data_IF_415676853115
#
_entry.id   IF_415676853115
#
_cell.length_a   1.000
_cell.length_b   1.000
_cell.length_c   1.000
_cell.angle_alpha   90.00
_cell.angle_beta   90.00
_cell.angle_gamma   90.00
#
_symmetry.space_group_name_H-M   'P 1'
#
loop_
_entity.id
_entity.type
_entity.pdbx_description
1 polymer ?
#
# COMPACT_ATOMS: atom_id res chain seq x y z
N UNK A 1 -12.95 16.66 56.63
CA UNK A 1 -12.45 15.51 56.13
C UNK A 1 -12.94 14.45 55.23
N UNK A 2 -14.01 14.27 55.63
CA UNK A 2 -14.93 13.40 54.86
C UNK A 2 -15.20 13.67 53.61
N UNK A 3 -15.43 14.95 53.26
CA UNK A 3 -15.44 15.90 51.51
C UNK A 3 -13.83 15.30 50.58
N UNK A 4 -13.39 15.35 51.67
CA UNK A 4 -12.05 15.06 50.63
C UNK A 4 -11.88 13.57 50.27
N UNK A 5 -12.42 12.71 51.14
CA UNK A 5 -11.47 11.65 51.31
C UNK A 5 -12.75 11.12 50.20
N UNK A 6 -13.97 11.51 49.69
CA UNK A 6 -15.42 11.31 48.52
C UNK A 6 -14.76 11.74 47.85
N UNK A 7 -13.96 12.85 47.34
CA UNK A 7 -13.53 13.37 46.12
C UNK A 7 -12.39 12.91 45.51
N UNK A 8 -11.48 12.13 46.18
CA UNK A 8 -10.21 11.41 46.09
C UNK A 8 -10.69 9.90 45.75
N UNK A 9 -11.69 9.31 46.39
CA UNK A 9 -12.78 8.02 45.67
C UNK A 9 -12.76 8.41 44.23
N UNK A 10 -14.04 9.42 44.51
CA UNK A 10 -14.51 9.78 42.78
C UNK A 10 -13.50 10.10 41.70
N UNK A 11 -11.97 10.61 42.21
CA UNK A 11 -11.15 10.86 41.59
C UNK A 11 -10.22 9.29 41.24
N UNK A 12 -10.37 8.27 42.08
CA UNK A 12 -10.05 6.87 41.66
C UNK A 12 -10.48 5.83 41.10
N UNK A 13 -12.05 6.16 41.16
CA UNK A 13 -12.76 5.38 40.74
C UNK A 13 -13.01 5.70 39.21
N UNK A 14 -12.83 7.21 38.64
CA UNK A 14 -12.35 8.04 37.58
C UNK A 14 -11.74 7.11 36.80
N UNK A 15 -10.52 7.76 37.05
CA UNK A 15 -9.48 7.08 36.62
C UNK A 15 -9.01 5.84 36.68
N UNK A 16 -9.94 4.13 37.36
CA UNK A 16 -9.68 3.31 36.99
C UNK A 16 -11.11 2.68 36.26
N UNK A 17 -12.23 3.64 36.10
CA UNK A 17 -13.16 2.96 34.54
C UNK A 17 -12.18 3.78 33.56
N UNK A 18 -11.34 4.54 33.23
CA UNK A 18 -10.96 4.95 32.06
C UNK A 18 -9.75 4.18 31.61
N UNK A 19 -9.04 2.94 32.88
CA UNK A 19 -7.72 2.65 32.45
C UNK A 19 -8.47 0.85 32.19
N UNK A 20 -9.91 0.62 32.88
CA UNK A 20 -10.62 -0.50 32.86
C UNK A 20 -11.23 -0.28 30.93
N UNK A 21 -11.49 0.64 30.52
CA UNK A 21 -11.77 1.02 29.05
C UNK A 21 -10.72 1.06 28.31
N UNK A 22 -9.61 1.43 28.49
CA UNK A 22 -8.19 1.06 27.75
C UNK A 22 -7.93 0.37 27.72
N UNK A 23 -8.51 -0.87 29.02
CA UNK A 23 -7.60 -2.38 29.00
C UNK A 23 -8.38 -3.30 28.46
N UNK A 24 -10.05 -2.95 28.28
CA UNK A 24 -10.92 -3.66 27.41
C UNK A 24 -11.17 -3.02 26.01
N UNK A 25 -9.99 -1.68 25.29
CA UNK A 25 -10.04 -1.79 24.09
C UNK A 25 -9.42 -2.73 23.41
N UNK A 26 -9.62 -3.47 22.01
CA UNK A 26 -9.23 -4.02 21.54
C UNK A 26 -7.93 -3.14 20.99
N UNK A 27 -6.86 -4.51 21.07
CA UNK A 27 -5.20 -3.54 20.69
C UNK A 27 -5.41 -3.23 19.38
N UNK A 28 -6.35 -3.47 18.35
CA UNK A 28 -6.31 -2.37 17.26
C UNK A 28 -7.52 -2.16 17.18
N UNK A 29 -8.02 -0.51 16.76
CA UNK A 29 -9.33 -0.39 16.15
C UNK A 29 -10.01 -0.64 15.41
N UNK A 30 -8.85 -1.68 14.53
CA UNK A 30 -9.56 -2.06 13.11
C UNK A 30 -10.34 -3.73 13.22
N UNK A 31 -12.22 -3.37 13.19
CA UNK A 31 -12.51 -3.77 13.27
C UNK A 31 -12.74 -5.31 11.76
N UNK A 32 -11.57 -5.25 11.01
CA UNK A 32 -11.49 -6.04 10.24
C UNK A 32 -10.07 -6.85 10.31
N UNK A 33 -9.24 -7.00 11.66
CA UNK A 33 -8.05 -7.34 11.29
C UNK A 33 -7.69 -9.26 11.05
N UNK A 34 -8.94 -9.49 11.14
CA UNK A 34 -8.95 -11.08 10.62
C UNK A 34 -8.88 -11.05 9.04
N UNK A 35 -9.27 -9.86 7.82
CA UNK A 35 -9.16 -10.14 6.72
C UNK A 35 -7.86 -10.06 6.46
N UNK A 36 -6.88 -10.83 5.43
CA UNK A 36 -5.74 -10.71 4.74
C UNK A 36 -5.38 -11.10 3.44
N UNK A 37 -4.65 -10.98 2.37
CA UNK A 37 -3.85 -10.06 3.06
C UNK A 37 -4.27 -8.28 3.05
N UNK A 38 -3.96 -7.49 3.27
CA UNK A 38 -4.66 -5.93 3.64
C UNK A 38 -3.64 -5.32 4.06
N UNK A 39 -4.03 -4.19 3.44
CA UNK A 39 -2.91 -2.67 3.91
C UNK A 39 -3.47 -2.37 4.61
N UNK A 40 -3.22 -1.48 5.62
CA UNK A 40 -3.06 -1.24 6.74
C UNK A 40 -2.61 0.04 7.46
N UNK A 41 -3.21 1.23 8.27
CA UNK A 41 -2.60 2.29 8.57
C UNK A 41 -2.16 2.28 10.19
N UNK A 42 -3.13 1.65 10.95
CA UNK A 42 -2.90 1.85 12.47
C UNK A 42 -1.96 0.67 12.73
N UNK A 43 -0.87 1.49 13.77
CA UNK A 43 -0.26 0.08 14.87
C UNK A 43 0.61 -0.53 14.16
N UNK A 44 1.11 -0.96 12.39
CA UNK A 44 1.92 -1.39 11.94
C UNK A 44 1.10 -1.15 10.12
N UNK A 45 2.30 -0.27 9.60
CA UNK A 45 2.32 -0.48 8.18
C UNK A 45 2.88 -1.64 7.62
N UNK A 46 1.10 -2.46 7.67
CA UNK A 46 1.00 -4.06 6.69
C UNK A 46 0.86 -3.26 5.54
N UNK A 47 1.99 -3.30 4.62
CA UNK A 47 1.69 -3.41 3.17
C UNK A 47 2.02 -5.14 2.65
N UNK A 48 1.26 -5.19 1.39
CA UNK A 48 1.59 -6.08 0.63
C UNK A 48 2.61 -6.03 -0.29
N UNK A 49 3.50 -6.90 0.22
CA UNK A 49 4.93 -7.10 -0.89
C UNK A 49 5.06 -8.20 -1.81
N UNK A 50 5.15 -7.92 -3.12
CA UNK A 50 5.27 -9.04 -4.06
C UNK A 50 6.83 -8.97 -4.83
N UNK A 51 7.59 -9.39 -4.75
CA UNK A 51 8.50 -9.33 -6.17
C UNK A 51 7.80 -9.78 -7.24
N UNK A 52 8.70 -9.23 -7.70
CA UNK A 52 8.38 -9.21 -9.56
C UNK A 52 9.93 -9.13 -10.04
N UNK A 53 10.73 -10.08 -11.19
CA UNK A 53 11.18 -9.68 -12.26
C UNK A 53 10.98 -8.85 -13.05
N UNK A 54 11.34 -7.80 -13.47
CA UNK A 54 11.00 -6.65 -14.55
C UNK A 54 11.88 -7.02 -15.54
N UNK A 55 12.70 -7.73 -15.37
CA UNK A 55 13.94 -8.06 -16.50
C UNK A 55 12.98 -8.79 -17.38
N UNK A 56 12.31 -9.94 -16.94
CA UNK A 56 11.27 -11.41 -17.59
C UNK A 56 10.69 -11.15 -17.72
N UNK A 57 10.21 -11.14 -19.18
CA UNK A 57 8.91 -11.03 -19.98
C UNK A 57 8.21 -12.16 -19.65
N UNK A 58 6.97 -11.93 -19.32
CA UNK A 58 6.02 -12.64 -18.80
C UNK A 58 6.29 -13.50 -17.58
N UNK A 59 6.82 -12.72 -16.60
CA UNK A 59 6.90 -12.14 -15.42
C UNK A 59 4.98 -12.00 -14.48
N UNK A 60 4.34 -12.62 -14.35
CA UNK A 60 3.37 -12.52 -13.52
C UNK A 60 3.45 -12.71 -11.76
N UNK A 61 2.57 -11.61 -11.69
CA UNK A 61 2.22 -11.33 -10.34
C UNK A 61 0.46 -11.40 -10.07
N UNK A 62 -0.14 -12.49 -9.31
CA UNK A 62 -1.66 -12.72 -9.68
C UNK A 62 -1.59 -12.69 -7.95
N UNK A 63 -2.32 -11.86 -7.59
CA UNK A 63 -2.82 -11.62 -5.76
C UNK A 63 -4.39 -11.27 -5.98
N UNK A 64 -4.77 -11.55 -4.60
CA UNK A 64 -6.13 -11.14 -3.88
C UNK A 64 -5.95 -10.42 -2.90
N UNK A 65 -6.27 -9.13 -2.23
CA UNK A 65 -6.25 -8.16 -1.32
C UNK A 65 -7.31 -7.87 -1.06
N UNK A 66 -7.40 -6.83 0.25
CA UNK A 66 -8.89 -6.57 0.85
C UNK A 66 -8.80 -5.43 0.69
N UNK A 67 -9.53 -4.23 0.10
CA UNK A 67 -9.87 -2.83 0.34
C UNK A 67 -10.74 -2.95 1.28
N UNK A 68 -10.45 -2.92 2.62
CA UNK A 68 -11.29 -1.85 4.14
C UNK A 68 -11.28 -0.83 4.59
N UNK A 69 -12.60 -0.33 5.05
CA UNK A 69 -12.19 1.33 6.05
C UNK A 69 -11.67 0.94 6.96
N UNK A 70 -10.87 2.55 6.94
CA UNK A 70 -9.74 1.85 7.70
C UNK A 70 -10.49 3.02 9.01
N UNK A 71 -10.40 2.23 10.26
CA UNK A 71 -10.43 3.03 11.76
C UNK A 71 -9.73 4.11 11.42
N UNK A 72 -10.58 5.54 11.92
CA UNK A 72 -10.41 7.10 11.92
C UNK A 72 -9.69 7.71 12.95
N UNK A 73 -8.77 8.05 13.53
CA UNK A 73 -8.06 8.27 14.54
C UNK A 73 -9.33 9.54 15.53
N UNK A 74 -9.48 9.23 16.63
CA UNK A 74 -10.87 9.56 17.18
C UNK A 74 -10.81 11.05 17.39
N UNK A 75 -9.77 11.94 17.14
CA UNK A 75 -9.90 13.30 17.15
C UNK A 75 -10.33 14.07 15.47
N UNK A 76 -10.48 13.27 15.08
CA UNK A 76 -10.76 13.87 13.49
C UNK A 76 -12.16 12.81 13.56
N UNK A 77 -12.96 12.31 14.59
CA UNK A 77 -14.29 12.21 14.01
C UNK A 77 -15.51 12.86 13.72
N UNK A 78 -15.15 13.90 14.34
CA UNK A 78 -15.76 15.29 13.85
C UNK A 78 -15.57 15.99 12.98
N UNK A 79 -14.41 16.06 12.24
CA UNK A 79 -14.14 16.75 10.61
C UNK A 79 -13.76 16.06 9.75
N UNK A 80 -14.83 15.47 8.58
CA UNK A 80 -14.70 14.95 7.12
C UNK A 80 -13.27 14.77 7.16
N UNK A 81 -12.30 13.45 7.37
CA UNK A 81 -10.96 13.59 7.01
C UNK A 81 -11.53 12.25 5.90
N UNK A 82 -10.39 12.43 4.59
CA UNK A 82 -10.93 11.79 3.22
C UNK A 82 -10.12 10.40 3.64
N UNK A 83 -11.01 9.65 3.13
CA UNK A 83 -11.19 7.63 3.21
C UNK A 83 -9.44 7.49 3.02
N UNK A 84 -8.61 7.33 3.31
CA UNK A 84 -7.42 6.27 3.43
C UNK A 84 -7.74 5.31 1.91
N UNK A 85 -6.85 5.60 0.81
CA UNK A 85 -7.29 4.75 -0.35
C UNK A 85 -6.04 3.77 -0.22
N UNK A 86 -6.21 2.39 -0.61
CA UNK A 86 -5.15 1.54 -1.18
C UNK A 86 -4.58 2.34 -2.75
N UNK A 87 -3.33 2.25 -2.38
CA UNK A 87 -2.11 2.83 -3.37
C UNK A 87 -1.17 1.57 -4.29
N UNK A 88 -1.55 1.13 -5.34
CA UNK A 88 -0.70 -0.21 -5.64
C UNK A 88 0.67 0.75 -6.82
N UNK A 89 1.62 0.23 -6.43
CA UNK A 89 3.07 1.08 -7.07
C UNK A 89 3.54 0.04 -7.17
N UNK A 90 4.45 0.25 -7.65
CA UNK A 90 5.76 -0.99 -8.23
C UNK A 90 7.29 0.05 -7.41
N UNK A 91 7.69 -1.06 -6.48
CA UNK A 91 8.48 -0.38 -5.17
C UNK A 91 9.83 -1.49 -5.98
N UNK A 92 10.98 -0.51 -6.21
CA UNK A 92 12.42 -0.28 -6.55
C UNK A 92 13.25 -0.16 -4.99
N UNK A 93 13.92 -1.26 -5.08
CA UNK A 93 15.30 -0.76 -3.57
C UNK A 93 16.20 -0.71 -4.15
N UNK A 94 17.71 -0.25 -3.40
CA UNK A 94 18.48 -0.31 -3.89
C UNK A 94 19.49 -0.98 -2.64
N UNK A 95 20.29 -1.55 -2.75
CA UNK A 95 21.01 -2.78 -1.58
C UNK A 95 22.26 -0.81 -1.16
N UNK A 96 21.81 -1.18 0.81
CA UNK A 96 22.78 0.14 1.33
C UNK A 96 24.09 -0.23 0.66
N UNK A 97 24.86 1.16 0.53
CA UNK A 97 26.42 1.54 -0.26
C UNK A 97 26.31 1.29 -1.66
N UNK A 98 25.07 0.51 -2.64
CA UNK A 98 24.78 0.58 -3.85
C UNK A 98 25.42 1.44 -4.92
N UNK A 99 26.47 1.15 -5.54
CA UNK A 99 26.41 2.53 -6.58
C UNK A 99 26.02 1.86 -8.15
N UNK A 100 25.03 2.31 -8.66
CA UNK A 100 24.10 2.06 -9.59
C UNK A 100 25.25 2.47 -11.14
N UNK A 101 25.49 4.07 -10.73
CA UNK A 101 25.92 4.74 -11.78
C UNK A 101 24.85 5.76 -12.33
N UNK A 102 23.40 5.47 -11.82
CA UNK A 102 22.37 6.07 -11.59
C UNK A 102 21.85 6.53 -10.91
N UNK A 103 21.08 7.25 -10.88
CA UNK A 103 19.93 7.60 -9.83
C UNK A 103 18.95 6.82 -9.80
N UNK A 104 18.21 5.53 -8.58
CA UNK A 104 17.08 4.91 -9.20
C UNK A 104 15.86 5.64 -9.47
N UNK A 105 15.51 6.51 -9.39
CA UNK A 105 14.44 7.10 -10.02
C UNK A 105 14.61 7.72 -11.51
N UNK A 106 15.53 7.26 -12.01
CA UNK A 106 16.04 7.62 -13.37
C UNK A 106 15.50 6.02 -14.07
N UNK A 107 15.34 5.35 -13.38
CA UNK A 107 15.61 3.78 -14.21
C UNK A 107 15.08 3.88 -15.40
N UNK A 108 13.47 4.26 -15.38
CA UNK A 108 12.67 4.10 -16.44
C UNK A 108 13.16 5.36 -17.54
N UNK A 109 14.01 6.65 -17.33
CA UNK A 109 14.17 7.78 -18.30
C UNK A 109 15.46 7.32 -19.09
N UNK A 110 15.99 7.84 -20.02
CA UNK A 110 17.28 7.68 -20.98
C UNK A 110 18.20 7.98 -19.98
N UNK A 111 18.63 8.51 -18.66
CA UNK A 111 19.46 8.68 -17.92
C UNK A 111 19.96 7.34 -16.93
N UNK A 112 18.67 6.23 -16.99
CA UNK A 112 18.52 4.81 -16.06
C UNK A 112 19.50 3.94 -17.28
N UNK A 113 19.43 2.53 -17.24
CA UNK A 113 19.91 1.59 -17.63
C UNK A 113 18.86 1.01 -18.95
N UNK A 114 17.88 1.58 -19.27
CA UNK A 114 17.39 1.74 -20.01
C UNK A 114 17.26 2.98 -21.28
N UNK A 115 18.14 2.60 -22.01
CA UNK A 115 18.67 3.52 -23.02
C UNK A 115 17.45 4.28 -24.29
N UNK A 116 16.81 3.13 -24.65
CA UNK A 116 15.48 3.54 -25.64
C UNK A 116 14.67 2.72 -25.40
N UNK A 117 13.19 3.59 -25.42
CA UNK A 117 12.30 2.90 -25.45
C UNK A 117 11.45 3.29 -26.23
N UNK A 118 11.36 1.91 -27.24
CA UNK A 118 10.60 1.95 -28.18
C UNK A 118 9.26 2.27 -28.33
N UNK A 119 8.46 2.81 -27.16
CA UNK A 119 7.40 2.43 -27.13
C UNK A 119 6.39 1.45 -26.41
N UNK A 120 6.93 0.31 -26.78
CA UNK A 120 6.49 -0.86 -26.55
C UNK A 120 6.10 -0.81 -24.76
N UNK A 121 4.65 -1.44 -24.40
CA UNK A 121 3.79 -1.67 -23.15
C UNK A 121 5.17 -2.57 -22.31
N UNK A 122 5.69 -2.11 -21.39
CA UNK A 122 6.55 -2.46 -20.07
C UNK A 122 5.70 -3.37 -18.93
N UNK A 123 4.70 -3.27 -18.69
CA UNK A 123 3.56 -3.78 -18.03
C UNK A 123 1.95 -3.54 -18.17
N UNK A 124 1.17 -4.83 -17.70
CA UNK A 124 0.05 -5.16 -17.84
C UNK A 124 -0.43 -5.16 -16.78
N UNK A 125 -1.37 -3.99 -16.26
CA UNK A 125 -1.90 -4.28 -14.77
C UNK A 125 -3.51 -3.67 -14.96
N UNK A 126 -4.36 -5.33 -14.21
CA UNK A 126 -5.49 -5.50 -14.30
C UNK A 126 -5.98 -5.81 -12.89
N UNK A 127 -7.25 -5.23 -12.83
CA UNK A 127 -7.37 -4.99 -11.35
C UNK A 127 -9.03 -5.67 -11.72
N UNK A 128 -9.38 -6.61 -10.89
CA UNK A 128 -10.63 -7.30 -10.79
C UNK A 128 -11.82 -6.97 -9.55
N UNK A 129 -12.82 -6.68 -9.44
CA UNK A 129 -13.58 -7.03 -8.08
C UNK A 129 -14.35 -7.79 -8.14
N UNK A 130 -14.22 -8.64 -6.53
CA UNK A 130 -14.61 -10.01 -6.89
C UNK A 130 -16.45 -10.02 -6.21
N UNK A 131 -17.37 -9.99 -6.42
CA UNK A 131 -18.63 -9.90 -6.29
C UNK A 131 -19.03 -11.04 -5.04
N UNK A 132 -20.14 -10.63 -4.35
CA UNK A 132 -20.37 -11.11 -3.66
C UNK A 132 -20.38 -12.58 -3.78
N UNK A 133 -21.43 -12.68 -5.27
CA UNK A 133 -21.54 -14.01 -5.88
C UNK A 133 -20.16 -15.42 -6.15
N UNK A 134 -18.81 -13.90 -5.61
CA UNK A 134 -17.63 -14.64 -6.42
C UNK A 134 -16.93 -14.44 -8.18
N UNK A 135 -18.19 -14.05 -8.20
CA UNK A 135 -17.88 -13.38 -9.97
C UNK A 135 -16.92 -12.50 -10.11
N UNK A 136 -15.87 -12.25 -10.57
CA UNK A 136 -14.99 -11.33 -11.20
C UNK A 136 -15.35 -10.11 -12.19
N UNK A 137 -15.12 -8.94 -11.60
CA UNK A 137 -15.71 -8.09 -12.75
C UNK A 137 -14.15 -6.93 -13.39
N UNK A 138 -14.01 -6.91 -14.38
CA UNK A 138 -12.69 -5.86 -14.87
C UNK A 138 -12.86 -4.55 -14.14
N UNK A 139 -12.52 -4.02 -13.53
CA UNK A 139 -12.84 -2.55 -13.47
C UNK A 139 -11.62 -1.70 -13.86
N UNK A 140 -10.47 -2.03 -13.91
CA UNK A 140 -9.33 -1.76 -14.56
C UNK A 140 -8.39 -2.12 -15.12
N UNK A 141 -8.00 -2.07 -16.21
CA UNK A 141 -7.19 -2.61 -17.26
C UNK A 141 -6.36 -1.24 -17.59
N UNK A 142 -4.44 -1.49 -17.56
CA UNK A 142 -3.99 -0.47 -18.49
C UNK A 142 -2.10 -1.12 -18.21
N UNK A 143 -1.89 -0.88 -20.06
CA UNK A 143 -0.41 -0.92 -20.36
C UNK A 143 0.21 0.15 -20.05
N UNK A 144 1.02 0.22 -19.22
CA UNK A 144 2.24 1.53 -19.39
C UNK A 144 3.34 1.16 -19.92
N UNK A 145 3.44 2.03 -20.90
CA UNK A 145 4.45 2.33 -21.63
C UNK A 145 5.75 2.99 -20.84
N UNK A 146 5.31 3.59 -20.26
CA UNK A 146 6.14 4.43 -19.52
C UNK A 146 5.89 4.72 -18.16
N UNK A 147 6.63 4.28 -17.05
CA UNK A 147 6.40 4.38 -15.82
C UNK A 147 6.98 6.20 -15.44
N UNK A 148 5.94 6.85 -14.88
CA UNK A 148 5.90 8.17 -14.66
C UNK A 148 5.72 8.19 -13.29
N UNK A 149 6.92 9.04 -12.50
CA UNK A 149 6.20 9.93 -11.40
C UNK A 149 6.95 8.77 -9.73
N UNK A 150 7.87 8.73 -9.70
CA UNK A 150 8.69 8.22 -9.03
C UNK A 150 8.46 9.54 -7.26
N UNK A 151 8.57 9.17 -6.25
CA UNK A 151 8.99 9.52 -5.03
C UNK A 151 9.39 9.08 -4.06
N UNK A 152 10.81 8.89 -3.54
CA UNK A 152 12.01 8.50 -2.71
C UNK A 152 11.32 8.16 -1.14
N UNK A 153 11.65 7.61 -0.45
CA UNK A 153 11.64 7.45 0.72
C UNK A 153 12.35 6.14 1.25
N UNK A 154 12.78 5.97 2.90
CA UNK A 154 13.58 5.28 3.16
C UNK A 154 13.58 3.53 3.09
N UNK A 155 12.38 3.52 2.28
CA UNK A 155 11.99 2.23 2.08
C UNK A 155 12.16 1.79 0.42
N UNK A 156 12.66 2.85 0.05
CA UNK A 156 12.86 2.34 -1.77
C UNK A 156 12.16 3.69 -2.79
N UNK A 157 12.29 3.60 -3.96
CA UNK A 157 11.88 4.75 -4.49
C UNK A 157 10.25 4.03 -5.19
N UNK A 158 9.54 4.52 -5.15
CA UNK A 158 7.96 4.16 -5.22
C UNK A 158 7.49 4.95 -6.67
N UNK A 159 7.41 4.21 -7.43
CA UNK A 159 6.39 4.61 -8.94
C UNK A 159 4.46 4.37 -8.90
N UNK A 160 3.69 5.60 -8.77
CA UNK A 160 2.23 4.75 -9.02
C UNK A 160 1.95 4.31 -10.17
N UNK A 161 1.19 2.89 -10.17
CA UNK A 161 0.40 2.36 -11.03
C UNK A 161 -1.16 2.69 -11.04
N UNK A 162 -1.67 2.84 -9.58
CA UNK A 162 -3.60 2.67 -9.46
C UNK A 162 -3.59 3.44 -8.06
N UNK A 163 -4.49 3.98 -8.35
CA UNK A 163 -4.65 4.26 -6.63
C UNK A 163 -6.44 3.91 -6.44
N UNK A 164 -6.63 3.12 -5.49
CA UNK A 164 -8.42 2.88 -5.83
C UNK A 164 -9.00 3.48 -4.35
N UNK A 165 -8.92 4.72 -4.94
CA UNK A 165 -9.26 5.56 -4.53
C UNK A 165 -11.38 5.79 -4.56
N UNK A 166 -12.44 6.80 -4.23
CA UNK A 166 -13.94 7.14 -4.86
C UNK A 166 -13.89 6.81 -6.48
N UNK A 167 -13.94 5.98 -7.23
CA UNK A 167 -15.15 5.54 -6.90
C UNK A 167 -15.49 3.95 -6.55
N UNK A 168 -13.81 3.35 -6.22
CA UNK A 168 -13.96 1.88 -6.02
C UNK A 168 -14.74 1.61 -4.39
N UNK A 169 -15.53 0.50 -4.78
CA UNK A 169 -16.27 0.09 -3.35
C UNK A 169 -14.72 -0.33 -2.30
N UNK A 170 -15.53 -0.86 -1.08
CA UNK A 170 -15.04 -1.68 -0.31
C UNK A 170 -15.67 -3.34 -0.45
N UNK A 171 -14.23 -4.36 0.03
CA UNK A 171 -14.23 -5.38 -0.89
C UNK A 171 -13.00 -6.17 -0.79
N UNK A 172 -13.08 -7.28 -1.84
CA UNK A 172 -12.17 -8.30 -1.89
C UNK A 172 -11.50 -8.06 -3.63
N UNK A 173 -10.40 -7.83 -3.61
CA UNK A 173 -9.63 -7.24 -5.39
C UNK A 173 -8.96 -8.19 -5.59
N UNK A 174 -9.12 -8.99 -6.88
CA UNK A 174 -7.59 -9.07 -7.66
C UNK A 174 -6.75 -8.31 -8.33
N UNK A 175 -5.51 -8.76 -8.32
CA UNK A 175 -4.72 -7.63 -8.60
C UNK A 175 -3.73 -8.37 -9.78
N UNK A 176 -3.82 -8.62 -11.03
CA UNK A 176 -2.57 -9.06 -11.96
C UNK A 176 -2.10 -7.83 -12.41
N UNK A 177 -1.25 -8.29 -12.49
CA UNK A 177 0.38 -7.57 -13.02
C UNK A 177 1.57 -7.94 -13.91
N UNK A 178 1.55 -7.79 -15.33
CA UNK A 178 2.18 -8.77 -16.24
C UNK A 178 3.34 -7.84 -16.54
N UNK A 179 4.72 -8.32 -16.68
CA UNK A 179 6.13 -7.58 -17.36
C UNK A 179 5.86 -8.31 -18.97
N UNK A 180 5.68 -7.33 -19.73
CA UNK A 180 5.34 -7.03 -21.07
C UNK A 180 6.82 -7.04 -22.11
N UNK A 181 7.61 -6.58 -21.45
CA UNK A 181 8.75 -6.49 -22.28
C UNK A 181 10.04 -7.30 -21.46
N UNK A 182 10.91 -7.62 -22.14
CA UNK A 182 12.05 -8.09 -21.82
C UNK A 182 13.55 -7.44 -21.76
N UNK A 183 13.62 -6.85 -20.56
CA UNK A 183 14.80 -5.49 -20.31
C UNK A 183 15.63 -6.37 -19.53
N UNK A 184 16.58 -6.89 -19.99
CA UNK A 184 17.52 -7.79 -19.25
C UNK A 184 18.62 -6.55 -18.38
N UNK A 185 18.73 -5.38 -18.79
CA UNK A 185 19.74 -4.24 -18.03
C UNK A 185 18.80 -4.01 -17.04
N UNK A 186 17.33 -4.50 -16.57
CA UNK A 186 16.90 -4.45 -15.50
C UNK A 186 17.92 -5.61 -14.34
N UNK A 187 18.00 -6.61 -14.84
CA UNK A 187 18.83 -7.69 -14.17
C UNK A 187 20.15 -7.04 -13.19
N UNK A 188 20.00 -6.19 -12.21
CA UNK A 188 20.85 -5.72 -11.24
C UNK A 188 21.11 -5.90 -10.04
N UNK A 189 22.30 -7.15 -9.44
CA UNK A 189 22.39 -7.76 -8.16
C UNK A 189 21.75 -7.06 -7.32
N UNK A 190 21.82 -5.57 -7.21
CA UNK A 190 22.31 -4.60 -5.56
C UNK A 190 20.71 -3.98 -6.16
N UNK A 191 19.78 -4.30 -7.12
CA UNK A 191 18.00 -3.98 -7.30
C UNK A 191 17.29 -4.84 -6.65
N UNK A 192 16.50 -4.77 -6.33
CA UNK A 192 15.17 -5.68 -5.63
C UNK A 192 13.84 -4.86 -6.29
N UNK A 193 12.94 -5.25 -7.16
CA UNK A 193 11.34 -4.68 -7.65
C UNK A 193 10.31 -5.72 -7.14
N UNK A 194 9.42 -4.93 -6.63
CA UNK A 194 7.86 -5.13 -6.06
C UNK A 194 7.02 -4.71 -6.46
N UNK A 195 6.08 -5.19 -6.82
CA UNK A 195 4.46 -4.95 -6.64
C UNK A 195 4.37 -4.45 -5.03
N UNK A 196 4.10 -3.51 -4.99
CA UNK A 196 4.14 -2.66 -3.41
C UNK A 196 2.36 -2.09 -2.87
N UNK A 197 1.66 -2.80 -2.39
CA UNK A 197 0.52 -1.93 -2.26
C UNK A 197 0.82 -1.74 -0.69
N UNK A 198 0.44 -0.18 -0.36
CA UNK A 198 -0.35 0.17 0.45
C UNK A 198 -1.03 0.97 0.66
N UNK A 199 -1.42 1.26 1.80
CA UNK A 199 -2.65 2.55 2.06
C UNK A 199 -2.19 3.91 2.34
N UNK A 200 -2.88 4.95 1.20
CA UNK A 200 -2.50 5.84 1.57
C UNK A 200 -3.32 6.87 2.04
N UNK A 201 -3.11 7.54 2.92
CA UNK A 201 -4.02 8.86 3.21
C UNK A 201 -3.80 10.09 2.99
N UNK A 202 -4.98 10.14 1.91
CA UNK A 202 -4.99 11.59 0.71
C UNK A 202 -5.17 12.49 1.94
N UNK A 203 -4.64 13.44 1.50
CA UNK A 203 -4.45 14.90 2.61
C UNK A 203 -5.83 15.09 2.41
#
# INVERSE_FOLDING_TARGET
>A
MKKFILFMFAAFFGAGVVLLVQWMRPPTEDPYFFLNPKATTIGGYQSIETPIKLYKKGEKIDLVFWKVPQPRPKLLYLIPANTPSPQIMLKINKREGAKLGFYTHEIFTEKGPITTFNGDPILDVKIYKINDNLAEELIYDKKFTKIIGGYGSREGIFFTLVELADPYKYGQYRLQVEVLANWPELEIDDLSYSVYIRQHAIK
#
